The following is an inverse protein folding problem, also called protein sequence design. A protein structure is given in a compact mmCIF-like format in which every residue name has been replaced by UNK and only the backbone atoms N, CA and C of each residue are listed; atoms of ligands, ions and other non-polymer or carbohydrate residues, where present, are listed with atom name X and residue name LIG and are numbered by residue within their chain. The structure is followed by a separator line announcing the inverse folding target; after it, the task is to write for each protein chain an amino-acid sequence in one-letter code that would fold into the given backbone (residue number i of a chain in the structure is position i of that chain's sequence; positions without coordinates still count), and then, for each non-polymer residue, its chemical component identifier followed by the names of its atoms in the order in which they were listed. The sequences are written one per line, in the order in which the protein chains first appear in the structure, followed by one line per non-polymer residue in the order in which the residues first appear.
data_IF_753618809204
#
_entry.id   IF_753618809204
#
_cell.length_a   1.000
_cell.length_b   1.000
_cell.length_c   1.000
_cell.angle_alpha   90.00
_cell.angle_beta   90.00
_cell.angle_gamma   90.00
#
_symmetry.space_group_name_H-M   'P 1'
#
loop_
_entity.id
_entity.type
_entity.pdbx_description
1 polymer ?
#
# COMPACT_ATOMS: atom_id res chain seq x y z
N UNK A 1 17.89 -26.49 -40.45
CA UNK A 1 17.40 -27.04 -39.44
C UNK A 1 17.54 -25.78 -37.96
N UNK A 2 16.57 -25.05 -37.71
CA UNK A 2 16.70 -24.17 -36.80
C UNK A 2 16.44 -24.64 -35.59
N UNK A 3 17.21 -24.62 -34.85
CA UNK A 3 16.67 -24.93 -32.83
C UNK A 3 15.71 -24.62 -32.63
N UNK A 4 14.97 -25.05 -31.69
CA UNK A 4 14.06 -24.18 -31.36
C UNK A 4 14.59 -23.21 -30.20
N UNK A 5 14.00 -21.94 -29.99
CA UNK A 5 14.51 -21.01 -29.08
C UNK A 5 14.10 -21.74 -27.66
N UNK A 6 14.83 -22.19 -26.82
CA UNK A 6 14.48 -22.56 -25.36
C UNK A 6 13.54 -21.70 -24.94
N UNK A 7 12.40 -21.69 -24.73
CA UNK A 7 11.49 -21.12 -24.28
C UNK A 7 11.22 -20.76 -22.83
N UNK A 8 12.07 -19.72 -22.36
CA UNK A 8 12.07 -18.96 -21.09
C UNK A 8 10.96 -19.31 -20.66
N UNK A 9 10.72 -19.82 -19.10
CA UNK A 9 9.54 -20.83 -18.52
C UNK A 9 9.01 -19.30 -18.06
N UNK A 10 7.90 -19.68 -17.58
CA UNK A 10 7.10 -18.41 -16.24
C UNK A 10 7.93 -17.59 -15.45
N UNK A 11 8.17 -16.20 -15.57
CA UNK A 11 8.91 -15.66 -14.85
C UNK A 11 8.51 -15.93 -13.22
N UNK A 12 8.92 -16.79 -12.29
CA UNK A 12 8.56 -16.80 -11.06
C UNK A 12 9.83 -16.70 -9.81
N UNK A 13 9.56 -16.26 -8.81
CA UNK A 13 9.90 -16.33 -7.73
C UNK A 13 10.68 -18.10 -7.37
N UNK A 14 9.71 -18.79 -7.36
CA UNK A 14 9.88 -20.35 -6.58
C UNK A 14 9.16 -20.85 -7.74
N UNK A 15 9.82 -21.92 -7.96
CA UNK A 15 9.68 -22.66 -9.43
C UNK A 15 8.69 -23.57 -9.16
N UNK A 16 8.85 -24.38 -7.98
CA UNK A 16 7.89 -25.33 -7.41
C UNK A 16 6.89 -25.29 -6.89
N UNK A 17 6.09 -23.90 -6.86
CA UNK A 17 4.94 -23.50 -6.94
C UNK A 17 3.95 -22.98 -8.47
N UNK A 18 5.20 -22.85 -9.08
CA UNK A 18 4.79 -22.69 -10.87
C UNK A 18 3.95 -24.13 -11.73
N UNK A 19 4.94 -25.11 -10.89
CA UNK A 19 4.56 -26.37 -11.99
C UNK A 19 2.60 -26.83 -11.53
N UNK A 20 2.18 -25.97 -10.52
CA UNK A 20 0.84 -25.77 -10.01
C UNK A 20 -0.33 -25.62 -11.28
N UNK A 21 -1.80 -25.92 -11.50
CA UNK A 21 -3.15 -25.48 -12.44
C UNK A 21 -2.96 -24.25 -12.73
N UNK A 22 -2.07 -23.06 -12.43
CA UNK A 22 -2.16 -21.95 -12.69
C UNK A 22 -0.62 -21.31 -12.21
N UNK A 23 0.11 -21.51 -13.37
CA UNK A 23 1.79 -21.00 -13.30
C UNK A 23 1.43 -19.71 -13.00
N UNK A 24 0.72 -18.91 -14.29
CA UNK A 24 0.80 -17.25 -14.27
C UNK A 24 0.30 -16.80 -12.86
N UNK A 25 -0.38 -17.17 -11.86
CA UNK A 25 -0.57 -16.71 -10.26
C UNK A 25 0.65 -16.76 -10.08
N UNK A 26 1.56 -17.27 -9.98
CA UNK A 26 2.88 -17.85 -9.35
C UNK A 26 4.01 -16.46 -10.20
N UNK A 27 3.82 -15.92 -11.11
CA UNK A 27 4.22 -14.71 -12.40
C UNK A 27 4.16 -13.19 -11.17
N UNK A 28 2.39 -13.48 -10.79
CA UNK A 28 1.46 -12.32 -10.26
C UNK A 28 2.42 -12.06 -8.92
N UNK A 29 2.47 -12.87 -8.14
CA UNK A 29 3.26 -12.91 -6.80
C UNK A 29 4.13 -12.64 -7.14
N UNK A 30 5.12 -13.02 -7.98
CA UNK A 30 6.80 -12.85 -8.00
C UNK A 30 6.71 -11.11 -8.48
N UNK A 31 5.85 -10.85 -8.75
CA UNK A 31 5.51 -9.28 -9.41
C UNK A 31 5.04 -8.60 -8.06
N UNK A 32 4.24 -8.68 -7.59
CA UNK A 32 3.64 -8.48 -6.19
C UNK A 32 4.47 -8.27 -5.20
N UNK A 33 5.15 -9.14 -4.97
CA UNK A 33 6.60 -8.88 -4.18
C UNK A 33 7.96 -8.43 -4.41
N UNK A 34 8.40 -7.67 -6.11
CA UNK A 34 8.86 -6.65 -6.34
C UNK A 34 8.49 -5.36 -6.29
N UNK A 35 6.90 -5.60 -6.34
CA UNK A 35 6.17 -4.31 -5.92
C UNK A 35 5.87 -3.44 -5.16
N UNK A 36 5.72 -4.42 -3.89
CA UNK A 36 5.79 -4.16 -2.66
C UNK A 36 6.68 -3.69 -2.09
N UNK A 37 7.75 -4.12 -2.37
CA UNK A 37 9.02 -3.30 -1.94
C UNK A 37 9.33 -2.53 -2.69
N UNK A 38 9.73 -2.25 -3.79
CA UNK A 38 9.51 -0.92 -4.65
C UNK A 38 8.62 0.26 -4.46
N UNK A 39 7.50 -0.13 -4.31
CA UNK A 39 6.34 1.14 -3.76
C UNK A 39 6.87 0.97 -1.80
N UNK A 40 6.63 0.32 -0.97
CA UNK A 40 7.45 0.23 0.35
C UNK A 40 8.39 2.00 0.45
N UNK A 41 9.47 1.41 -0.17
CA UNK A 41 10.95 2.21 -0.61
C UNK A 41 10.30 3.63 -0.97
N UNK A 42 9.52 3.64 -2.26
CA UNK A 42 9.11 4.88 -2.79
C UNK A 42 8.23 5.59 -1.54
N UNK A 43 7.24 5.44 -0.67
CA UNK A 43 7.05 5.60 0.01
C UNK A 43 7.48 6.35 1.08
N UNK A 44 8.59 5.75 1.64
CA UNK A 44 9.61 6.07 2.85
C UNK A 44 10.39 7.62 1.96
N UNK A 45 10.83 7.26 0.91
CA UNK A 45 12.08 8.51 0.58
C UNK A 45 10.53 9.59 0.09
N UNK A 46 9.77 9.54 -0.61
CA UNK A 46 8.80 10.66 -1.07
C UNK A 46 8.24 11.22 0.30
N UNK A 47 8.16 10.63 1.43
CA UNK A 47 7.48 11.21 2.71
C UNK A 47 8.77 11.98 3.40
N UNK A 48 10.25 11.38 3.39
CA UNK A 48 11.30 12.02 4.02
C UNK A 48 11.81 13.09 3.23
N UNK A 49 11.66 12.68 1.59
CA UNK A 49 11.43 14.27 0.51
C UNK A 49 10.44 15.42 1.01
N UNK A 50 9.16 14.85 1.56
CA UNK A 50 8.83 15.99 1.62
C UNK A 50 8.76 17.10 3.22
N UNK A 51 9.68 16.68 3.91
CA UNK A 51 9.72 16.85 4.80
C UNK A 51 9.83 16.48 6.40
N UNK A 52 9.12 15.01 6.01
CA UNK A 52 8.74 14.29 7.59
C UNK A 52 9.91 12.96 7.33
N UNK A 53 10.84 13.06 7.65
CA UNK A 53 11.79 11.66 7.77
C UNK A 53 11.07 10.61 8.43
N UNK A 54 12.10 9.11 8.86
CA UNK A 54 12.05 8.44 9.95
C UNK A 54 10.46 8.15 10.27
N UNK A 55 9.46 8.52 9.00
CA UNK A 55 8.02 7.49 9.14
C UNK A 55 7.96 6.35 8.39
N UNK A 56 8.18 4.78 9.12
CA UNK A 56 7.50 3.70 8.13
C UNK A 56 7.01 3.96 7.42
N UNK A 57 6.42 2.76 6.31
CA UNK A 57 5.18 2.84 5.35
C UNK A 57 3.87 2.49 5.95
N UNK A 58 3.91 2.20 7.31
CA UNK A 58 2.56 2.00 7.95
C UNK A 58 2.34 3.46 8.45
N UNK A 59 3.44 3.95 8.64
CA UNK A 59 2.91 5.56 9.52
C UNK A 59 2.45 6.24 8.60
N UNK A 60 2.96 6.12 7.49
CA UNK A 60 2.79 6.89 5.91
C UNK A 60 1.04 6.27 5.18
N UNK A 61 0.71 4.87 5.59
CA UNK A 61 -0.75 4.72 4.89
C UNK A 61 -1.35 4.93 5.81
N UNK A 62 -1.11 5.26 7.55
CA UNK A 62 -1.73 5.67 8.70
C UNK A 62 -2.02 7.15 8.65
N UNK A 63 -1.25 7.53 8.01
CA UNK A 63 -1.68 9.93 8.01
C UNK A 63 -2.12 9.67 6.76
N UNK A 64 -2.08 9.15 5.75
CA UNK A 64 -2.93 9.83 4.60
C UNK A 64 -4.45 9.02 4.89
N UNK A 65 -5.02 8.19 5.07
CA UNK A 65 -5.89 7.73 5.34
C UNK A 65 -6.45 8.56 6.20
N UNK A 66 -6.15 8.84 7.52
CA UNK A 66 -6.64 10.05 8.47
C UNK A 66 -6.96 11.36 7.45
N UNK A 67 -5.89 11.73 6.69
CA UNK A 67 -6.29 12.98 6.34
C UNK A 67 -7.57 12.84 5.07
N UNK A 68 -7.50 11.36 4.35
CA UNK A 68 -8.33 11.08 3.74
C UNK A 68 -9.85 11.69 3.98
N UNK A 69 -10.69 12.48 3.15
CA UNK A 69 -12.37 12.64 3.06
C UNK A 69 -12.32 13.82 4.33
N UNK A 70 -11.68 14.44 5.18
CA UNK A 70 -11.69 15.46 6.25
C UNK A 70 -12.58 15.16 7.15
N UNK A 71 -12.54 13.73 7.89
CA UNK A 71 -13.41 13.25 9.14
C UNK A 71 -12.81 12.26 9.70
N UNK A 72 -13.27 12.81 11.19
CA UNK A 72 -12.54 11.64 12.25
C UNK A 72 -12.64 10.29 11.48
N UNK A 73 -11.58 9.60 12.25
CA UNK A 73 -11.83 8.44 12.02
C UNK A 73 -11.71 7.36 13.70
N UNK A 74 -12.10 6.02 13.51
CA UNK A 74 -11.34 4.92 15.08
C UNK A 74 -10.54 4.54 14.12
N UNK A 75 -9.44 3.28 15.71
CA UNK A 75 -8.90 2.75 14.91
C UNK A 75 -9.42 1.52 13.99
N UNK A 76 -10.43 1.18 14.31
CA UNK A 76 -11.24 0.22 13.58
C UNK A 76 -11.23 0.10 12.34
N UNK A 77 -11.76 1.61 12.13
CA UNK A 77 -11.80 2.04 10.75
C UNK A 77 -10.61 2.31 9.87
N UNK A 78 -9.23 2.65 10.42
CA UNK A 78 -8.35 2.48 9.90
C UNK A 78 -7.66 1.14 9.02
N UNK A 79 -8.04 0.23 10.33
CA UNK A 79 -7.25 -0.82 10.37
C UNK A 79 -8.18 -1.71 9.30
N UNK A 80 -9.48 -1.68 9.01
CA UNK A 80 -10.21 -1.59 8.06
C UNK A 80 -9.87 -1.42 6.61
N UNK A 81 -10.09 -0.28 6.66
CA UNK A 81 -9.87 0.69 5.30
C UNK A 81 -8.24 0.02 4.72
N UNK A 82 -7.36 -0.12 5.71
CA UNK A 82 -6.08 -0.51 5.58
C UNK A 82 -6.00 -2.26 4.79
N UNK A 83 -6.60 -2.75 5.06
CA UNK A 83 -6.25 -4.15 5.57
C UNK A 83 -5.63 -4.95 6.45
N UNK A 84 -5.22 -4.18 7.90
CA UNK A 84 -4.33 -4.12 8.36
C UNK A 84 -5.42 -5.38 9.69
N UNK A 85 -4.94 -6.69 10.18
CA UNK A 85 -5.23 -6.98 10.83
C UNK A 85 -4.45 -7.04 12.34
N UNK A 86 -3.28 -6.79 12.59
CA UNK A 86 -2.42 -6.93 13.32
C UNK A 86 -2.58 -4.77 13.87
N UNK A 87 -3.91 -4.43 14.59
CA UNK A 87 -4.13 -3.65 15.37
C UNK A 87 -3.20 -2.58 16.47
N UNK A 88 -2.10 -3.61 16.58
CA UNK A 88 -1.51 -2.37 17.65
C UNK A 88 -0.43 -2.15 16.54
N UNK A 89 -0.18 -2.33 15.20
CA UNK A 89 0.87 -1.41 14.07
C UNK A 89 0.18 -0.11 14.10
N UNK A 90 -0.99 -0.35 13.71
CA UNK A 90 -1.83 0.78 13.64
C UNK A 90 -1.89 2.16 14.86
N UNK A 91 -1.99 1.34 16.09
CA UNK A 91 -2.12 1.78 17.55
C UNK A 91 -0.64 2.53 17.56
N UNK A 92 0.55 1.70 17.13
CA UNK A 92 2.07 2.20 17.20
C UNK A 92 2.02 3.46 16.00
N UNK A 93 1.76 3.28 14.88
CA UNK A 93 1.69 4.38 13.68
C UNK A 93 0.59 5.74 14.44
N UNK A 94 -0.12 5.79 14.99
CA UNK A 94 -1.25 6.96 15.84
C UNK A 94 -0.27 7.32 16.77
N UNK A 95 0.25 6.65 17.58
CA UNK A 95 0.92 7.11 18.73
C UNK A 95 2.33 8.24 18.51
N UNK A 96 3.02 7.48 17.20
CA UNK A 96 3.94 8.24 16.55
C UNK A 96 3.52 9.41 16.02
N UNK A 97 2.46 9.05 15.28
CA UNK A 97 2.20 10.62 14.46
C UNK A 97 1.59 12.14 15.17
N UNK A 98 0.75 11.35 16.21
CA UNK A 98 0.40 12.07 17.60
C UNK A 98 1.80 12.71 18.15
N UNK A 99 2.78 12.58 18.33
CA UNK A 99 3.80 12.76 18.71
C UNK A 99 4.93 13.62 18.09
N UNK A 100 4.66 13.05 16.78
CA UNK A 100 4.93 14.26 15.67
C UNK A 100 3.61 15.60 15.24
N UNK A 101 2.99 15.23 16.33
CA UNK A 101 1.72 16.97 15.44
C UNK A 101 1.10 16.42 14.42
N UNK A 102 1.38 15.59 13.76
CA UNK A 102 0.69 15.32 12.37
C UNK A 102 -1.26 14.97 12.41
N UNK A 103 -1.31 14.31 13.72
CA UNK A 103 -2.99 13.95 13.62
C UNK A 103 -3.32 14.28 15.58
N UNK A 104 -4.46 14.21 15.70
CA UNK A 104 -4.68 15.12 16.96
C UNK A 104 -5.91 13.59 16.95
N UNK A 105 -5.41 13.39 18.43
CA UNK A 105 -6.92 12.40 18.93
C UNK A 105 -7.95 13.57 19.76
N UNK A 106 -9.57 13.11 19.49
CA UNK A 106 -10.34 13.42 20.11
C UNK A 106 -11.52 12.32 21.07
N UNK A 107 -12.30 12.85 21.33
CA UNK A 107 -13.43 11.63 22.12
C UNK A 107 -14.92 11.96 21.32
N UNK A 108 -15.73 10.70 20.88
CA UNK A 108 -17.06 10.87 20.83
C UNK A 108 -17.76 9.63 21.64
N UNK A 109 -18.15 9.81 23.49
CA UNK A 109 -18.50 9.14 23.88
C UNK A 109 -17.02 8.55 24.97
N UNK A 110 -17.52 7.38 24.02
CA UNK A 110 -16.02 6.40 24.89
C UNK A 110 -14.95 5.68 23.79
N UNK A 111 -15.03 6.44 22.72
CA UNK A 111 -14.78 6.31 21.71
C UNK A 111 -13.52 7.25 21.17
N UNK A 112 -12.36 6.89 21.09
CA UNK A 112 -11.19 7.03 20.69
C UNK A 112 -11.01 7.71 18.99
N UNK A 113 -11.12 8.84 18.65
CA UNK A 113 -11.55 9.40 17.49
C UNK A 113 -9.89 10.38 17.14
N UNK A 114 -9.41 10.35 15.78
CA UNK A 114 -8.04 10.62 15.43
C UNK A 114 -8.27 11.60 14.03
N UNK A 115 -7.76 13.04 14.07
CA UNK A 115 -8.06 13.66 12.61
C UNK A 115 -6.62 14.43 12.37
N UNK A 116 -6.43 14.17 11.11
CA UNK A 116 -5.19 15.17 10.89
C UNK A 116 -5.16 16.32 11.36
N UNK A 117 -4.24 17.14 11.70
CA UNK A 117 -4.20 18.56 11.77
C UNK A 117 -3.33 19.59 10.86
N UNK A 118 -3.35 20.68 10.91
CA UNK A 118 -2.97 21.53 9.64
C UNK A 118 -1.44 21.17 8.76
N UNK A 119 -0.67 20.64 9.87
CA UNK A 119 0.84 20.09 9.85
C UNK A 119 0.37 18.59 8.74
N UNK A 120 0.09 17.79 9.53
CA UNK A 120 -0.26 16.56 8.65
C UNK A 120 -0.56 17.01 7.25
N UNK A 121 -1.78 17.47 6.98
CA UNK A 121 -2.10 17.83 5.67
C UNK A 121 -1.14 18.85 5.20
N UNK A 122 -0.71 19.43 5.27
CA UNK A 122 0.55 20.36 4.63
C UNK A 122 1.21 19.18 4.44
N UNK A 123 2.01 17.84 5.08
CA UNK A 123 3.05 17.10 4.86
C UNK A 123 2.25 16.18 3.66
N UNK A 124 1.15 15.68 4.12
CA UNK A 124 0.72 15.28 2.88
C UNK A 124 0.38 16.20 1.10
N UNK A 125 0.24 17.20 1.69
CA UNK A 125 -0.09 18.65 0.18
C UNK A 125 1.58 18.54 -0.33
N UNK A 126 2.41 18.14 0.67
CA UNK A 126 4.04 18.35 -0.39
C UNK A 126 4.29 16.67 -0.48
N UNK A 127 3.73 16.03 -0.06
CA UNK A 127 4.27 14.38 -0.36
C UNK A 127 3.75 14.53 -1.75
N UNK A 128 1.77 14.87 -2.09
CA UNK A 128 1.14 14.82 -3.37
C UNK A 128 2.42 15.67 -4.21
N UNK A 129 2.65 16.61 -3.93
CA UNK A 129 3.77 17.65 -4.64
C UNK A 129 5.00 16.90 -4.92
N UNK A 130 5.32 16.51 -4.74
CA UNK A 130 6.68 15.35 -4.44
C UNK A 130 6.43 14.30 -5.68
N UNK A 131 5.37 13.78 -5.13
CA UNK A 131 4.61 12.64 -6.45
C UNK A 131 4.45 12.89 -7.40
N UNK A 132 3.72 13.97 -7.68
CA UNK A 132 3.52 14.29 -9.59
C UNK A 132 4.77 14.67 -9.60
N UNK A 133 5.72 15.57 -9.10
CA UNK A 133 7.08 15.76 -10.23
C UNK A 133 8.27 14.73 -10.38
N UNK A 134 8.03 13.39 -9.10
CA UNK A 134 9.10 12.48 -9.67
C UNK A 134 8.77 11.13 -10.21
N UNK A 135 7.06 10.75 -10.19
CA UNK A 135 6.52 9.53 -10.37
C UNK A 135 5.53 9.73 -11.43
N UNK A 136 4.69 10.33 -11.18
CA UNK A 136 2.94 10.57 -12.10
C UNK A 136 3.91 11.29 -13.61
N UNK A 137 5.13 12.30 -13.52
CA UNK A 137 5.83 12.19 -14.66
C UNK A 137 6.30 11.77 -15.30
N UNK A 138 7.00 10.30 -14.84
CA UNK A 138 7.63 9.20 -15.35
C UNK A 138 6.60 8.35 -15.68
N UNK A 139 5.42 7.92 -15.13
CA UNK A 139 4.33 7.35 -15.41
C UNK A 139 3.80 7.85 -16.97
N UNK A 140 3.40 9.21 -16.54
CA UNK A 140 2.59 9.63 -18.19
C UNK A 140 3.85 9.63 -18.68
N UNK A 141 5.15 9.63 -19.05
CA UNK A 141 5.82 9.65 -20.27
C UNK A 141 6.02 8.23 -20.96
N UNK A 142 5.06 7.15 -19.85
CA UNK A 142 5.05 5.70 -20.40
C UNK A 142 3.80 5.21 -21.45
N UNK A 143 3.95 4.16 -22.28
CA UNK A 143 2.50 4.13 -23.32
C UNK A 143 1.28 4.06 -22.35
N UNK A 144 1.35 3.49 -20.90
CA UNK A 144 0.25 2.81 -20.83
C UNK A 144 -0.86 3.48 -20.11
N UNK A 145 -2.04 3.82 -20.82
CA UNK A 145 -3.09 4.10 -20.42
C UNK A 145 -3.69 4.36 -19.42
N UNK A 146 -4.41 5.27 -18.92
CA UNK A 146 -5.00 5.41 -17.77
C UNK A 146 -6.32 4.07 -17.21
N UNK A 147 -7.16 4.20 -18.14
CA UNK A 147 -7.92 2.77 -17.91
C UNK A 147 -7.13 1.30 -18.35
N UNK A 148 -6.07 1.25 -18.53
CA UNK A 148 -5.04 -0.36 -18.30
C UNK A 148 -4.84 0.14 -16.35
N UNK A 149 -4.32 1.21 -16.22
CA UNK A 149 -4.30 0.80 -14.69
C UNK A 149 -5.19 0.83 -14.03
N UNK A 150 -6.34 1.43 -14.14
CA UNK A 150 -7.95 1.18 -13.57
C UNK A 150 -7.97 -0.49 -13.51
N UNK A 151 -7.85 -1.00 -14.96
CA UNK A 151 -8.21 -2.42 -14.84
C UNK A 151 -7.29 -3.23 -14.22
N UNK A 152 -5.57 -2.86 -14.15
CA UNK A 152 -5.13 -3.83 -13.21
C UNK A 152 -4.95 -3.67 -11.89
N UNK A 153 -5.71 -2.48 -11.66
CA UNK A 153 -5.84 -1.83 -10.05
C UNK A 153 -7.50 -2.76 -9.53
N UNK A 154 -8.04 -2.86 -10.53
CA UNK A 154 -9.10 -3.58 -10.59
C UNK A 154 -8.81 -5.41 -9.72
N UNK A 155 -8.34 -6.02 -10.98
CA UNK A 155 -7.33 -7.15 -10.64
C UNK A 155 -6.81 -7.44 -9.19
N UNK A 156 -6.00 -6.47 -8.86
CA UNK A 156 -5.43 -6.27 -7.76
C UNK A 156 -6.14 -6.39 -6.59
N UNK A 157 -7.22 -5.66 -6.48
CA UNK A 157 -8.11 -6.00 -5.39
C UNK A 157 -9.14 -6.81 -5.46
N UNK A 158 -9.41 -7.48 -6.58
CA UNK A 158 -10.17 -9.13 -6.75
C UNK A 158 -9.32 -10.02 -5.82
N UNK A 159 -8.05 -10.07 -6.46
CA UNK A 159 -7.23 -11.39 -5.90
C UNK A 159 -6.60 -10.64 -4.79
N UNK A 160 -6.68 -9.64 -4.08
CA UNK A 160 -6.66 -9.31 -2.40
C UNK A 160 -7.34 -10.11 -1.76
N UNK A 161 -8.74 -10.16 -2.15
CA UNK A 161 -10.36 -10.69 -1.73
C UNK A 161 -9.69 -12.73 -1.44
N UNK A 162 -9.09 -12.93 -2.82
CA UNK A 162 -8.96 -14.37 -2.84
C UNK A 162 -7.89 -14.73 -1.78
N UNK A 163 -7.15 -13.75 -1.54
CA UNK A 163 -5.65 -14.11 -1.02
C UNK A 163 -6.20 -14.31 0.97
N UNK A 164 -7.36 -13.32 1.34
CA UNK A 164 -7.98 -12.82 2.58
C UNK A 164 -8.55 -14.36 2.83
N UNK A 165 -9.47 -14.46 1.70
CA UNK A 165 -9.91 -15.71 1.88
C UNK A 165 -9.20 -17.35 2.03
N UNK A 166 -8.17 -17.29 1.73
CA UNK A 166 -7.22 -18.65 1.41
C UNK A 166 -6.28 -18.50 2.31
N UNK A 167 -6.28 -17.26 3.32
CA UNK A 167 -5.08 -17.28 4.80
C UNK A 167 -6.24 -17.75 5.85
N UNK A 168 -7.83 -17.26 5.80
CA UNK A 168 -9.00 -17.89 6.60
C UNK A 168 -9.05 -19.13 6.83
N UNK A 169 -8.89 -19.67 5.50
CA UNK A 169 -8.73 -21.14 5.12
C UNK A 169 -7.83 -22.23 5.62
N UNK A 170 -6.90 -21.41 5.54
CA UNK A 170 -5.13 -21.89 6.14
C UNK A 170 -4.79 -21.90 7.66
N UNK A 171 -5.45 -20.64 8.09
CA UNK A 171 -5.74 -20.64 9.60
C UNK A 171 -6.62 -21.43 10.59
N UNK A 172 -7.53 -22.26 9.79
CA UNK A 172 -8.51 -23.13 10.00
C UNK A 172 -8.09 -24.53 10.02
N UNK A 173 -6.93 -25.20 9.14
CA UNK A 173 -5.99 -26.21 9.38
C UNK A 173 -5.32 -26.44 10.21
#
# INVERSE_FOLDING_TARGET
MSEPIDTVGPIVSSEHLASGALPALSEIEFGLTMLNHAFSRWMVRCMAASGVPDLSTVDILVLHNVNSRNKPKTLADIALVLNIEDTHVVTYALKKLERLKLIKSGRRGKEKLVMVTEAGAAACARYKAMRESLLVKSVLATEVSADSLSDVAARLRALSGHYDQAARGAASL
#
